data_IF_971111615831
#
_entry.id   IF_971111615831
#
_cell.length_a   1.000
_cell.length_b   1.000
_cell.length_c   1.000
_cell.angle_alpha   90.00
_cell.angle_beta   90.00
_cell.angle_gamma   90.00
#
_symmetry.space_group_name_H-M   'P 1'
#
loop_
_entity.id
_entity.type
_entity.pdbx_description
1 polymer ?
#
# COMPACT_ATOMS: atom_id res chain seq x y z
N UNK A 1 -9.37 -29.39 0.11
CA UNK A 1 -9.77 -28.38 1.64
C UNK A 1 -9.31 -28.83 2.29
N UNK A 2 -8.74 -28.36 2.93
CA UNK A 2 -8.04 -28.90 4.37
C UNK A 2 -9.46 -28.60 5.35
N UNK A 3 -9.51 -29.86 6.20
CA UNK A 3 -10.56 -30.12 7.18
C UNK A 3 -10.82 -28.29 8.17
N UNK A 4 -11.72 -28.13 8.12
CA UNK A 4 -11.96 -27.19 9.27
C UNK A 4 -11.14 -27.99 10.69
N UNK A 5 -10.31 -27.27 11.15
CA UNK A 5 -9.74 -27.58 12.57
C UNK A 5 -10.97 -27.10 13.11
N UNK A 6 -11.54 -27.62 14.14
CA UNK A 6 -12.40 -27.34 15.08
C UNK A 6 -11.74 -26.24 16.08
N UNK A 7 -11.55 -25.17 16.65
CA UNK A 7 -11.03 -24.69 17.69
C UNK A 7 -11.30 -24.80 19.17
N UNK A 8 -12.59 -25.17 19.51
CA UNK A 8 -13.60 -25.25 20.44
C UNK A 8 -12.81 -26.58 20.92
N UNK A 9 -11.99 -27.46 20.40
CA UNK A 9 -11.06 -28.85 20.93
C UNK A 9 -9.99 -28.26 21.85
N UNK A 10 -9.53 -26.72 21.85
CA UNK A 10 -8.85 -26.73 22.94
C UNK A 10 -9.42 -25.21 23.82
N UNK A 11 -10.43 -24.65 23.91
CA UNK A 11 -11.48 -23.29 24.22
C UNK A 11 -10.73 -22.66 24.50
N UNK A 12 -9.50 -21.83 22.99
CA UNK A 12 -8.75 -20.80 22.63
C UNK A 12 -9.40 -19.98 21.97
N UNK A 13 -9.62 -18.76 21.47
CA UNK A 13 -10.23 -18.23 20.69
C UNK A 13 -9.08 -18.33 19.28
N UNK A 14 -9.49 -17.62 17.42
CA UNK A 14 -8.61 -17.38 16.80
C UNK A 14 -7.43 -15.89 17.32
N UNK A 15 -8.62 -15.32 18.24
CA UNK A 15 -8.27 -13.84 18.37
C UNK A 15 -7.05 -13.87 19.67
N UNK A 16 -7.43 -14.60 20.78
CA UNK A 16 -6.35 -15.37 21.85
C UNK A 16 -5.21 -15.96 21.34
N UNK A 17 -5.08 -17.15 20.28
CA UNK A 17 -3.60 -17.35 19.55
C UNK A 17 -2.72 -16.60 19.06
N UNK A 18 -3.68 -15.29 18.22
CA UNK A 18 -2.86 -14.34 17.49
C UNK A 18 -2.38 -13.72 18.34
N UNK A 19 -3.27 -13.23 19.79
CA UNK A 19 -2.57 -12.10 20.45
C UNK A 19 -1.58 -12.02 21.47
N UNK A 20 -1.59 -13.61 21.90
CA UNK A 20 -0.71 -13.79 23.09
C UNK A 20 0.76 -13.86 22.63
N UNK A 21 1.93 -13.28 23.25
CA UNK A 21 3.56 -13.62 23.16
C UNK A 21 3.74 -14.53 23.00
N UNK A 22 4.64 -15.06 22.76
CA UNK A 22 5.55 -16.37 22.74
C UNK A 22 5.56 -16.51 23.96
N UNK A 23 5.88 -15.92 25.08
CA UNK A 23 5.58 -16.92 26.90
C UNK A 23 4.18 -16.76 27.01
N UNK A 24 3.35 -15.99 26.78
CA UNK A 24 2.04 -16.21 27.09
C UNK A 24 1.01 -17.13 26.42
N UNK A 25 1.63 -18.17 25.37
CA UNK A 25 0.83 -19.14 24.69
C UNK A 25 1.71 -20.48 25.10
N UNK A 26 3.35 -20.46 25.86
CA UNK A 26 4.05 -21.18 26.43
C UNK A 26 3.29 -21.80 27.64
N UNK A 27 2.84 -20.50 28.73
CA UNK A 27 2.11 -20.85 29.72
C UNK A 27 0.55 -20.73 29.35
N UNK A 28 0.04 -20.58 28.46
CA UNK A 28 -1.23 -21.03 28.33
C UNK A 28 -1.45 -23.07 27.88
N UNK A 29 -0.32 -23.30 27.51
CA UNK A 29 -0.17 -24.75 26.98
C UNK A 29 -0.23 -25.70 28.43
N UNK A 30 1.05 -25.10 29.05
CA UNK A 30 1.21 -25.74 30.30
C UNK A 30 -0.17 -25.20 31.61
N UNK A 31 -0.87 -24.01 31.61
CA UNK A 31 -2.18 -24.20 32.61
C UNK A 31 -3.06 -25.11 31.90
N UNK A 32 -3.29 -24.89 30.38
CA UNK A 32 -4.81 -26.31 30.30
C UNK A 32 -4.05 -27.56 30.08
N UNK A 33 -3.02 -27.86 30.79
CA UNK A 33 -2.16 -29.19 30.41
C UNK A 33 -2.33 -30.06 29.10
N UNK A 34 -2.19 -29.00 28.38
CA UNK A 34 -2.09 -29.29 26.43
C UNK A 34 -0.79 -30.50 26.66
N UNK A 35 -1.14 -31.31 25.90
CA UNK A 35 0.10 -32.54 25.15
C UNK A 35 0.94 -32.27 24.86
N UNK A 36 2.33 -32.25 24.12
CA UNK A 36 3.12 -31.97 23.40
C UNK A 36 2.72 -32.24 21.78
N UNK A 37 1.66 -33.14 21.56
CA UNK A 37 1.40 -33.25 19.93
C UNK A 37 -0.07 -32.22 19.92
N UNK A 38 -0.96 -31.84 20.98
CA UNK A 38 -1.38 -30.47 21.14
C UNK A 38 -0.92 -29.14 20.93
N UNK A 39 0.09 -29.38 21.67
CA UNK A 39 0.70 -27.61 21.38
C UNK A 39 1.30 -27.71 20.22
N UNK A 40 1.48 -28.77 19.33
CA UNK A 40 2.21 -28.22 17.97
C UNK A 40 1.41 -28.41 17.15
N UNK A 41 0.36 -28.99 17.31
CA UNK A 41 -1.27 -28.38 16.64
C UNK A 41 -1.48 -26.93 16.26
N UNK A 42 -1.44 -26.91 17.83
CA UNK A 42 -2.21 -25.35 17.91
C UNK A 42 -1.00 -24.42 17.29
N UNK A 43 0.01 -24.64 17.46
CA UNK A 43 1.69 -23.63 17.14
C UNK A 43 1.78 -23.64 15.23
N UNK A 44 1.22 -24.74 15.16
CA UNK A 44 0.81 -25.32 13.16
C UNK A 44 0.00 -24.00 12.71
N UNK A 45 -1.53 -24.20 13.46
CA UNK A 45 -2.50 -23.54 13.54
C UNK A 45 -2.23 -21.89 13.98
N UNK A 46 -1.85 -21.72 14.86
CA UNK A 46 -1.59 -20.11 15.03
C UNK A 46 -0.31 -19.17 13.51
N UNK A 47 0.49 -20.49 13.10
CA UNK A 47 1.44 -19.97 12.12
C UNK A 47 -0.06 -19.42 11.06
N UNK A 48 -0.46 -20.90 10.35
CA UNK A 48 -1.75 -20.76 9.29
C UNK A 48 -2.46 -19.43 9.72
N UNK A 49 -3.10 -18.87 10.98
CA UNK A 49 -3.57 -17.39 11.10
C UNK A 49 -2.75 -16.30 11.07
N UNK A 50 -1.72 -16.34 11.45
CA UNK A 50 -0.52 -15.23 11.22
C UNK A 50 -0.51 -15.18 9.56
N UNK A 51 0.18 -16.29 8.84
CA UNK A 51 -0.08 -16.45 7.22
C UNK A 51 -0.75 -15.31 6.43
N UNK A 52 -2.43 -16.15 7.13
CA UNK A 52 -3.99 -15.28 6.48
C UNK A 52 -3.31 -13.95 6.43
N UNK A 53 -3.19 -13.25 7.98
CA UNK A 53 -3.44 -12.01 7.90
C UNK A 53 -2.13 -11.45 7.55
N UNK A 54 -1.00 -11.67 6.91
CA UNK A 54 -0.10 -11.01 6.36
C UNK A 54 -0.54 -10.99 5.04
N UNK A 55 -1.02 -12.10 4.83
CA UNK A 55 -1.94 -12.16 2.98
C UNK A 55 -3.05 -11.04 3.42
N UNK A 56 -3.54 -10.65 4.03
CA UNK A 56 -4.50 -9.38 4.00
C UNK A 56 -3.73 -8.35 4.10
N UNK A 57 -2.54 -7.94 5.22
CA UNK A 57 -1.67 -6.51 4.76
C UNK A 57 -0.93 -6.23 3.91
N UNK A 58 -0.53 -7.92 2.89
CA UNK A 58 0.19 -7.67 2.08
C UNK A 58 -0.51 -7.04 0.85
N UNK A 59 -1.62 -7.69 0.43
CA UNK A 59 -3.26 -7.11 -0.62
C UNK A 59 -3.46 -6.03 -0.09
N UNK A 60 -3.31 -5.20 1.27
CA UNK A 60 -3.46 -4.05 1.59
C UNK A 60 -2.59 -2.92 0.86
N UNK A 61 -0.89 -3.24 1.29
CA UNK A 61 -0.22 -2.96 0.78
C UNK A 61 -0.32 -2.40 -0.89
N UNK A 62 -0.19 -3.72 -1.58
CA UNK A 62 -0.21 -3.51 -2.77
C UNK A 62 -1.84 -2.41 -3.21
N UNK A 63 -2.46 -2.85 -3.01
CA UNK A 63 -3.65 -1.72 -3.25
C UNK A 63 -2.96 -0.50 -2.93
N UNK A 64 -2.66 0.34 -1.89
CA UNK A 64 -2.39 1.53 -1.41
C UNK A 64 -1.05 1.66 -2.68
N UNK A 65 -0.20 0.97 -2.80
CA UNK A 65 0.50 1.62 -3.95
C UNK A 65 0.31 1.90 -4.93
N UNK A 66 -0.81 0.66 -5.46
CA UNK A 66 -1.48 1.22 -6.93
C UNK A 66 -2.05 2.30 -6.74
N UNK A 67 -3.08 2.74 -5.45
CA UNK A 67 -3.07 4.03 -5.51
C UNK A 67 -2.95 4.97 -5.57
N UNK A 68 -1.41 4.46 -4.65
CA UNK A 68 -0.22 5.75 -4.92
C UNK A 68 0.69 6.18 -6.27
N UNK A 69 0.70 5.42 -7.32
CA UNK A 69 1.19 5.33 -7.90
C UNK A 69 -0.04 5.88 -8.78
N UNK A 70 -1.39 5.58 -8.88
CA UNK A 70 -2.40 7.04 -9.70
C UNK A 70 -2.16 8.18 -9.24
N UNK A 71 -2.19 8.44 -7.93
CA UNK A 71 -2.09 10.27 -7.79
C UNK A 71 -1.12 10.48 -8.12
N UNK A 72 0.12 9.91 -7.81
CA UNK A 72 1.45 10.27 -8.47
C UNK A 72 1.65 10.51 -10.29
N UNK A 73 0.98 9.90 -10.53
CA UNK A 73 0.93 10.08 -12.51
C UNK A 73 -0.35 11.39 -12.86
N UNK A 74 -1.62 10.95 -12.16
CA UNK A 74 -2.42 12.53 -12.20
C UNK A 74 -1.53 13.58 -11.83
N UNK A 75 -0.43 13.82 -10.61
CA UNK A 75 -0.17 14.77 -10.00
C UNK A 75 0.74 15.13 -11.58
N UNK A 76 1.68 14.16 -12.13
CA UNK A 76 2.33 14.63 -13.15
C UNK A 76 2.10 14.78 -14.73
N UNK A 77 0.37 14.37 -14.72
CA UNK A 77 -0.46 14.73 -15.95
C UNK A 77 -0.88 16.51 -15.80
N UNK A 78 -1.18 16.87 -14.42
CA UNK A 78 -1.47 18.07 -14.33
C UNK A 78 -0.40 19.31 -14.38
N UNK A 79 1.03 18.40 -14.22
CA UNK A 79 2.26 19.45 -14.27
C UNK A 79 2.67 19.50 -15.93
N UNK A 80 2.30 18.58 -16.51
CA UNK A 80 2.69 18.80 -18.21
C UNK A 80 1.84 19.64 -18.45
N UNK A 81 0.89 19.72 -18.04
CA UNK A 81 -0.12 20.89 -18.92
C UNK A 81 -0.18 22.16 -18.55
N UNK A 82 0.16 22.45 -17.58
CA UNK A 82 0.81 23.49 -16.68
C UNK A 82 2.08 24.31 -17.64
N UNK A 83 3.31 23.14 -17.53
CA UNK A 83 4.40 23.65 -18.26
C UNK A 83 3.89 23.96 -19.72
N UNK A 84 3.09 23.43 -20.64
CA UNK A 84 2.39 23.53 -22.25
C UNK A 84 1.74 24.68 -21.82
N UNK A 85 0.95 24.77 -21.32
CA UNK A 85 0.19 26.24 -20.98
C UNK A 85 1.57 27.25 -20.87
N UNK A 86 2.64 26.96 -20.15
CA UNK A 86 3.90 27.94 -19.97
C UNK A 86 4.67 28.21 -21.49
N UNK A 87 5.22 26.99 -21.98
CA UNK A 87 5.48 27.48 -23.26
C UNK A 87 4.74 28.13 -24.45
N UNK A 88 3.34 27.52 -24.37
CA UNK A 88 2.67 28.39 -25.29
C UNK A 88 2.92 29.82 -25.04
N UNK A 89 2.63 30.41 -23.21
CA UNK A 89 2.39 31.74 -23.03
C UNK A 89 4.07 32.62 -23.68
N UNK A 90 5.16 31.45 -23.64
CA UNK A 90 6.32 32.29 -23.65
C UNK A 90 6.33 32.38 -25.71
N UNK A 91 6.32 31.81 -26.15
CA UNK A 91 6.12 31.49 -27.69
C UNK A 91 5.22 32.67 -28.20
N UNK A 92 4.14 33.03 -27.47
CA UNK A 92 3.31 34.14 -27.91
C UNK A 92 4.33 35.34 -27.76
N UNK A 93 5.00 35.78 -26.43
CA UNK A 93 5.63 36.77 -26.36
C UNK A 93 6.90 36.86 -27.40
N UNK A 94 7.57 35.84 -27.52
CA UNK A 94 8.73 35.83 -28.77
C UNK A 94 7.86 36.53 -29.85
N UNK A 95 6.64 35.87 -30.22
CA UNK A 95 5.78 36.09 -31.47
C UNK A 95 5.71 38.02 -31.92
N UNK A 96 4.91 38.26 -30.48
CA UNK A 96 5.05 39.94 -30.62
C UNK A 96 6.25 40.58 -30.59
N UNK A 97 7.11 40.17 -29.99
CA UNK A 97 8.27 40.66 -29.91
C UNK A 97 9.41 40.72 -31.75
N UNK A 98 8.99 39.39 -32.32
CA UNK A 98 9.66 40.16 -33.40
C UNK A 98 8.93 40.32 -34.47
N UNK A 99 7.55 40.54 -34.20
CA UNK A 99 6.27 41.62 -34.87
C UNK A 99 6.97 42.72 -34.97
N UNK A 100 7.25 43.03 -33.37
CA UNK A 100 7.79 44.48 -33.47
C UNK A 100 9.02 44.84 -34.32
N UNK A 101 9.74 44.26 -33.65
CA UNK A 101 11.01 43.86 -34.70
C UNK A 101 11.17 44.38 -36.22
N UNK A 102 10.11 43.61 -36.68
CA UNK A 102 9.94 43.81 -38.14
C UNK A 102 9.18 45.10 -38.71
N UNK A 103 8.15 45.65 -37.86
CA UNK A 103 7.41 46.68 -37.74
C UNK A 103 8.57 48.25 -37.86
N UNK A 104 9.73 47.95 -36.90
CA UNK A 104 10.86 49.00 -36.54
C UNK A 104 11.62 48.87 -38.02
N UNK A 105 11.67 47.92 -38.60
CA UNK A 105 12.14 47.97 -39.79
C UNK A 105 11.89 48.72 -41.43
N UNK A 106 10.64 48.73 -41.25
CA UNK A 106 10.10 49.55 -42.08
C UNK A 106 9.50 50.87 -41.46
N UNK A 107 9.51 51.29 -39.87
CA UNK A 107 9.22 52.48 -40.15
C UNK A 107 10.23 52.86 -38.74
N UNK A 108 11.25 53.50 -39.02
CA UNK A 108 12.33 53.90 -38.23
C UNK A 108 11.92 55.07 -38.11
N UNK A 109 11.20 55.49 -36.86
CA UNK A 109 11.42 56.70 -36.43
C UNK A 109 12.32 57.04 -34.95
#
# INVERSE_FOLDING_TARGET
MPKRISIDTYGLSEEEIMSQTHTEFLQTGRDRRLSREQIKKLKSYRRLLKVRNYGKDFRKRERDSITRLRQDKLIWERKTILLKEEIEWYQNQISIMETIEILEQFYPY
#
